data_IF_954658246618
#
_entry.id   IF_954658246618
#
_cell.length_a   1.000
_cell.length_b   1.000
_cell.length_c   1.000
_cell.angle_alpha   90.00
_cell.angle_beta   90.00
_cell.angle_gamma   90.00
#
_symmetry.space_group_name_H-M   'P 1'
#
loop_
_entity.id
_entity.type
_entity.pdbx_description
1 polymer ?
#
# COMPACT_ATOMS: atom_id res chain seq x y z
N UNK A 1 74.95 -38.32 -8.10
CA UNK A 1 74.48 -38.31 -9.36
C UNK A 1 73.69 -39.69 -8.96
N UNK A 2 72.57 -40.43 -8.77
CA UNK A 2 71.14 -38.73 -9.15
C UNK A 2 70.22 -40.16 -8.54
N UNK A 3 69.30 -39.34 -7.29
CA UNK A 3 68.17 -39.04 -6.86
C UNK A 3 67.47 -40.56 -7.08
N UNK A 4 67.35 -40.51 -5.25
CA UNK A 4 65.86 -41.06 -4.64
C UNK A 4 64.52 -40.59 -5.69
N UNK A 5 63.52 -41.82 -5.80
CA UNK A 5 61.96 -41.24 -5.10
C UNK A 5 61.79 -42.36 -4.65
N UNK A 6 61.20 -41.66 -3.30
CA UNK A 6 60.34 -42.71 -2.49
C UNK A 6 59.16 -42.23 -2.55
N UNK A 7 57.81 -43.37 -3.44
CA UNK A 7 56.38 -42.38 -3.23
C UNK A 7 56.09 -42.63 -2.06
N UNK A 8 55.89 -41.82 -1.01
CA UNK A 8 54.59 -42.37 0.30
C UNK A 8 53.25 -41.69 -0.54
N UNK A 9 52.66 -42.49 -0.85
CA UNK A 9 50.89 -42.37 -1.00
C UNK A 9 50.23 -42.25 0.41
N UNK A 10 50.55 -40.98 1.01
CA UNK A 10 49.89 -40.31 2.01
C UNK A 10 48.40 -40.58 1.43
N UNK A 11 47.55 -41.54 2.04
CA UNK A 11 46.01 -41.79 1.84
C UNK A 11 45.50 -40.30 2.99
N UNK A 12 45.60 -39.29 2.83
CA UNK A 12 44.43 -38.50 3.72
C UNK A 12 43.01 -38.68 3.25
N UNK A 13 42.41 -40.01 4.34
CA UNK A 13 40.95 -40.32 4.51
C UNK A 13 40.16 -38.90 5.00
N UNK A 14 40.01 -38.10 3.98
CA UNK A 14 38.91 -37.22 4.58
C UNK A 14 37.66 -38.13 5.03
N UNK A 15 37.85 -37.86 6.41
CA UNK A 15 36.63 -38.11 7.20
C UNK A 15 36.05 -37.65 7.26
N UNK A 16 34.82 -37.45 6.10
CA UNK A 16 33.19 -36.77 6.31
C UNK A 16 32.96 -36.66 7.48
N UNK A 17 33.38 -35.74 8.36
CA UNK A 17 32.56 -35.27 9.33
C UNK A 17 30.98 -34.82 9.08
N UNK A 18 29.93 -35.91 9.85
CA UNK A 18 28.78 -35.58 9.39
C UNK A 18 28.49 -34.37 10.35
N UNK A 19 28.50 -33.07 9.83
CA UNK A 19 28.20 -32.05 10.85
C UNK A 19 26.84 -31.90 11.32
N UNK A 20 26.96 -31.93 12.61
CA UNK A 20 25.80 -31.61 13.79
C UNK A 20 25.02 -30.74 13.38
N UNK A 21 23.95 -30.84 13.62
CA UNK A 21 22.61 -29.29 13.67
C UNK A 21 23.42 -28.13 14.52
N UNK A 22 24.15 -28.10 15.41
CA UNK A 22 24.61 -27.85 16.48
C UNK A 22 25.96 -27.00 15.52
N UNK A 23 26.92 -27.82 14.86
CA UNK A 23 27.65 -27.42 13.88
C UNK A 23 27.63 -26.41 12.77
N UNK A 24 26.36 -26.62 11.99
CA UNK A 24 25.99 -26.34 10.91
C UNK A 24 25.58 -24.75 11.80
N UNK A 25 24.84 -24.74 12.84
CA UNK A 25 24.25 -23.13 13.30
C UNK A 25 25.89 -22.10 13.71
N UNK A 26 26.63 -23.25 14.34
CA UNK A 26 28.08 -22.36 14.79
C UNK A 26 28.55 -21.84 13.75
N UNK A 27 29.00 -22.48 12.88
CA UNK A 27 29.28 -21.93 11.25
C UNK A 27 28.80 -20.90 10.19
N UNK A 28 27.87 -21.22 10.10
CA UNK A 28 26.64 -20.15 9.13
C UNK A 28 26.15 -19.05 10.21
N UNK A 29 25.18 -19.29 11.23
CA UNK A 29 24.36 -18.75 11.76
C UNK A 29 24.73 -18.23 13.37
N UNK A 30 25.37 -18.14 13.82
CA UNK A 30 26.15 -17.91 15.17
C UNK A 30 26.08 -16.43 15.02
N UNK A 31 26.72 -15.85 14.06
CA UNK A 31 27.23 -14.55 14.25
C UNK A 31 25.38 -13.58 13.39
N UNK A 32 24.63 -14.13 12.97
CA UNK A 32 23.39 -13.57 12.27
C UNK A 32 22.72 -13.07 13.63
N UNK A 33 21.68 -12.18 13.32
CA UNK A 33 20.63 -11.36 14.56
C UNK A 33 19.62 -12.79 14.80
N UNK A 34 18.13 -12.30 15.57
CA UNK A 34 16.97 -13.04 15.42
C UNK A 34 16.47 -13.11 14.17
N UNK A 35 16.27 -14.44 13.93
CA UNK A 35 15.75 -14.40 12.61
C UNK A 35 15.66 -16.25 11.94
N UNK A 36 14.96 -16.20 11.17
CA UNK A 36 14.81 -17.51 10.19
C UNK A 36 15.68 -17.86 8.82
N UNK A 37 16.12 -18.86 9.04
CA UNK A 37 17.48 -19.60 8.55
C UNK A 37 17.68 -20.62 7.69
N UNK A 38 17.17 -20.58 6.15
CA UNK A 38 17.24 -21.89 5.46
C UNK A 38 18.54 -22.46 5.45
N UNK A 39 18.54 -23.86 5.36
CA UNK A 39 19.44 -25.01 5.50
C UNK A 39 18.95 -26.08 4.46
N UNK A 40 19.74 -27.10 3.79
CA UNK A 40 19.71 -28.09 2.97
C UNK A 40 18.48 -28.80 3.56
N UNK A 41 18.96 -29.51 4.67
CA UNK A 41 17.70 -30.01 6.15
C UNK A 41 17.03 -29.33 6.68
N UNK A 42 17.13 -28.10 6.78
CA UNK A 42 16.47 -27.28 8.17
C UNK A 42 16.14 -25.98 8.15
N UNK A 43 15.11 -25.87 8.68
CA UNK A 43 15.21 -24.47 9.01
C UNK A 43 15.49 -23.91 10.29
N UNK A 44 16.28 -22.77 10.79
CA UNK A 44 16.77 -22.29 12.01
C UNK A 44 16.06 -21.57 12.24
N UNK A 45 15.36 -21.62 13.63
CA UNK A 45 14.60 -20.44 14.20
C UNK A 45 15.73 -20.14 15.33
N UNK A 46 16.45 -18.80 15.15
CA UNK A 46 17.07 -18.30 15.95
C UNK A 46 16.82 -16.94 16.53
N UNK A 47 16.93 -17.23 18.11
CA UNK A 47 15.86 -15.91 19.01
C UNK A 47 17.59 -15.38 19.98
N UNK A 48 17.65 -14.21 20.26
CA UNK A 48 18.62 -13.72 20.40
C UNK A 48 18.18 -12.62 20.83
N UNK A 49 17.83 -12.56 22.19
CA UNK A 49 17.36 -11.51 23.16
C UNK A 49 17.91 -11.35 24.35
N UNK A 50 18.14 -9.98 24.64
CA UNK A 50 18.67 -9.50 25.61
C UNK A 50 17.89 -10.00 26.76
N UNK A 51 18.54 -9.63 28.46
CA UNK A 51 18.17 -10.93 29.16
C UNK A 51 16.98 -9.84 30.18
N UNK A 52 16.24 -10.15 30.23
CA UNK A 52 14.88 -9.37 30.84
C UNK A 52 15.46 -9.20 32.62
N UNK A 53 16.35 -9.40 33.16
CA UNK A 53 17.01 -9.31 34.24
C UNK A 53 18.57 -8.92 34.38
N UNK A 54 19.29 -7.98 34.87
CA UNK A 54 20.69 -7.83 34.87
C UNK A 54 21.39 -9.15 35.65
N UNK A 55 21.27 -10.57 34.94
CA UNK A 55 21.72 -11.62 35.95
C UNK A 55 23.03 -12.24 34.88
N UNK A 56 23.67 -12.61 35.57
CA UNK A 56 25.07 -13.22 34.67
C UNK A 56 25.21 -14.33 33.87
N UNK A 57 23.59 -15.27 34.42
CA UNK A 57 23.33 -16.36 33.29
C UNK A 57 21.64 -16.24 33.14
N UNK A 58 20.94 -17.18 31.72
CA UNK A 58 19.71 -16.98 31.68
C UNK A 58 18.76 -17.94 32.34
N UNK A 59 17.79 -17.19 32.97
CA UNK A 59 16.93 -18.27 33.69
C UNK A 59 15.79 -18.17 33.17
N UNK A 60 14.80 -19.70 33.34
CA UNK A 60 13.92 -20.24 33.31
C UNK A 60 12.63 -19.24 32.98
N UNK A 61 12.64 -17.25 32.76
CA UNK A 61 11.96 -16.45 32.31
C UNK A 61 12.70 -15.82 31.16
N UNK A 62 13.85 -15.96 31.54
CA UNK A 62 14.40 -15.67 29.65
C UNK A 62 14.19 -16.81 28.96
N UNK A 63 14.35 -18.01 29.41
CA UNK A 63 14.21 -19.30 27.89
C UNK A 63 12.46 -19.28 27.90
N UNK A 64 11.67 -18.79 28.55
CA UNK A 64 10.56 -18.68 28.11
C UNK A 64 9.60 -17.47 27.05
N UNK A 65 10.20 -16.36 27.41
CA UNK A 65 9.74 -15.79 26.20
C UNK A 65 10.69 -15.79 24.81
N UNK A 66 11.54 -16.36 25.04
CA UNK A 66 12.72 -16.64 23.84
C UNK A 66 11.51 -17.87 23.19
N UNK A 67 11.62 -18.63 23.74
CA UNK A 67 10.69 -19.78 23.58
C UNK A 67 9.14 -19.19 22.87
N UNK A 68 8.32 -18.06 23.42
CA UNK A 68 7.26 -17.34 22.71
C UNK A 68 7.58 -17.32 21.36
N UNK A 69 8.96 -16.38 21.70
CA UNK A 69 9.27 -15.47 20.08
C UNK A 69 9.80 -16.47 19.31
N UNK A 70 10.36 -17.30 19.32
CA UNK A 70 10.35 -19.12 18.76
C UNK A 70 8.88 -19.65 18.43
N UNK A 71 7.72 -19.72 18.96
CA UNK A 71 6.75 -19.72 18.58
C UNK A 71 6.40 -19.16 17.83
N UNK A 72 6.08 -17.49 18.14
CA UNK A 72 5.41 -16.28 16.79
C UNK A 72 6.39 -16.63 15.37
N UNK A 73 7.62 -16.99 15.67
CA UNK A 73 8.35 -17.28 14.36
C UNK A 73 7.94 -18.15 13.84
N UNK A 74 7.42 -19.67 14.48
CA UNK A 74 7.46 -20.94 13.86
C UNK A 74 5.95 -20.63 13.16
N UNK A 75 5.35 -20.05 13.95
CA UNK A 75 3.47 -19.76 13.30
C UNK A 75 3.82 -19.41 12.22
N UNK A 76 4.40 -17.76 12.02
CA UNK A 76 4.49 -17.27 11.05
C UNK A 76 5.31 -17.88 9.81
N UNK A 77 6.07 -18.28 9.99
CA UNK A 77 6.70 -19.36 9.39
C UNK A 77 6.02 -20.30 8.16
N UNK A 78 5.21 -21.27 9.23
CA UNK A 78 4.35 -22.12 8.91
C UNK A 78 3.36 -21.08 8.06
N UNK A 79 2.62 -20.68 8.36
CA UNK A 79 1.56 -19.70 7.38
C UNK A 79 2.08 -19.04 6.19
N UNK A 80 3.55 -18.70 6.07
CA UNK A 80 4.11 -17.96 4.81
C UNK A 80 4.49 -19.19 4.19
N UNK A 81 5.09 -20.70 3.98
CA UNK A 81 5.89 -21.42 3.67
C UNK A 81 4.50 -22.31 2.97
N UNK A 82 3.09 -22.54 3.76
CA UNK A 82 2.45 -24.12 3.34
C UNK A 82 1.65 -23.72 2.57
N UNK A 83 1.45 -22.43 1.36
CA UNK A 83 0.53 -21.86 0.89
C UNK A 83 1.48 -21.33 -0.23
N UNK A 84 0.60 -21.90 -1.53
CA UNK A 84 1.19 -21.10 -2.99
C UNK A 84 -0.35 -20.30 -3.18
N UNK A 85 -0.34 -19.52 -3.87
CA UNK A 85 -1.15 -18.45 -4.61
C UNK A 85 -1.18 -19.87 -6.23
N UNK A 86 -1.98 -19.86 -6.95
CA UNK A 86 -2.47 -20.96 -7.92
C UNK A 86 -1.74 -20.11 -9.45
N UNK A 87 -1.22 -20.43 -10.04
CA UNK A 87 -0.50 -19.82 -11.14
C UNK A 87 -0.97 -18.71 -12.45
N UNK A 88 -2.57 -18.83 -11.95
CA UNK A 88 -3.37 -18.13 -12.80
C UNK A 88 -3.64 -16.71 -12.11
N UNK A 89 -2.86 -16.22 -10.90
CA UNK A 89 -2.62 -15.03 -10.23
C UNK A 89 -1.76 -14.23 -11.14
N UNK A 90 -2.01 -13.59 -12.10
CA UNK A 90 -0.94 -12.97 -12.52
C UNK A 90 -1.58 -11.44 -12.22
N UNK A 91 -0.35 -10.62 -12.34
CA UNK A 91 -0.60 -8.52 -11.93
C UNK A 91 -0.09 -8.47 -10.49
N UNK A 92 -0.25 -9.34 -9.85
CA UNK A 92 -0.58 -9.55 -8.12
C UNK A 92 1.08 -8.99 -7.52
N UNK A 93 1.59 -7.82 -6.95
CA UNK A 93 2.66 -7.62 -6.57
C UNK A 93 2.43 -7.38 -5.01
N UNK A 94 3.99 -7.08 -4.02
CA UNK A 94 4.22 -6.38 -2.85
C UNK A 94 3.53 -5.09 -2.36
N UNK A 95 2.71 -4.76 -1.65
CA UNK A 95 2.88 -5.70 -0.27
C UNK A 95 1.17 -6.52 -0.47
N UNK A 96 0.17 -6.24 -1.07
CA UNK A 96 -0.94 -6.61 -1.26
C UNK A 96 -0.98 -8.25 -1.25
N UNK A 97 -0.41 -8.99 -1.79
CA UNK A 97 0.16 -10.46 -2.42
C UNK A 97 0.61 -11.25 -0.80
N UNK A 98 1.85 -10.16 0.05
CA UNK A 98 1.93 -11.13 1.43
C UNK A 98 0.78 -10.88 1.90
N UNK A 99 0.23 -9.78 2.04
CA UNK A 99 -1.13 -9.85 3.05
C UNK A 99 -2.32 -10.64 3.26
N UNK A 100 -2.62 -10.66 1.79
CA UNK A 100 -3.43 -12.04 1.32
C UNK A 100 -2.63 -13.21 1.79
N UNK A 101 -1.83 -13.14 1.57
CA UNK A 101 -1.19 -14.66 1.57
C UNK A 101 -1.31 -14.75 3.03
N UNK A 102 -0.85 -13.82 4.08
CA UNK A 102 -0.99 -13.79 5.24
C UNK A 102 -2.86 -14.66 5.74
N UNK A 103 -3.13 -13.75 5.62
CA UNK A 103 -5.07 -14.04 5.72
C UNK A 103 -5.43 -15.01 5.31
N UNK A 104 -4.64 -15.62 3.94
CA UNK A 104 -5.26 -17.22 3.17
C UNK A 104 -4.50 -18.20 4.02
N UNK A 105 -3.68 -18.31 4.58
CA UNK A 105 -2.45 -18.89 5.22
C UNK A 105 -2.94 -19.18 6.75
N UNK A 106 -3.46 -17.96 7.23
CA UNK A 106 -4.21 -18.37 8.62
C UNK A 106 -4.95 -19.06 8.74
N UNK A 107 -5.95 -18.82 7.42
CA UNK A 107 -7.35 -20.03 7.36
C UNK A 107 -7.19 -21.65 7.21
N UNK A 108 -5.96 -21.96 6.15
CA UNK A 108 -6.02 -22.90 5.52
C UNK A 108 -4.75 -23.97 6.46
N UNK A 109 -3.80 -23.30 7.35
CA UNK A 109 -2.82 -23.69 8.41
C UNK A 109 -3.40 -24.24 9.50
N UNK A 110 -4.07 -25.32 9.19
CA UNK A 110 -4.74 -26.21 10.55
C UNK A 110 -3.61 -27.45 10.62
N UNK A 111 -1.70 -26.77 10.84
CA UNK A 111 -0.94 -27.90 11.18
C UNK A 111 -1.09 -27.37 12.82
N UNK A 112 -1.46 -28.21 13.86
CA UNK A 112 -1.44 -28.08 15.06
C UNK A 112 -0.23 -28.50 15.79
N UNK A 113 0.87 -29.30 14.92
CA UNK A 113 1.53 -29.89 15.80
C UNK A 113 3.33 -29.80 14.91
N UNK A 114 4.15 -29.25 14.84
CA UNK A 114 4.88 -29.56 13.96
C UNK A 114 6.48 -29.44 14.63
N UNK A 115 6.84 -30.80 14.96
CA UNK A 115 7.85 -31.60 15.21
C UNK A 115 9.33 -30.56 15.07
N UNK A 116 9.60 -29.81 15.85
CA UNK A 116 11.00 -28.78 16.55
C UNK A 116 11.65 -29.74 17.30
N UNK A 117 13.12 -29.42 17.39
CA UNK A 117 14.43 -30.08 17.80
C UNK A 117 14.63 -28.65 18.62
N UNK A 118 15.05 -28.46 19.65
CA UNK A 118 15.71 -27.79 20.51
C UNK A 118 17.32 -27.86 19.95
N UNK A 119 17.92 -27.21 19.93
CA UNK A 119 19.29 -27.36 19.72
C UNK A 119 20.29 -26.85 20.91
N UNK A 120 19.75 -25.55 21.48
CA UNK A 120 20.12 -25.30 22.67
C UNK A 120 19.60 -23.91 22.70
N UNK A 121 19.35 -23.80 24.42
CA UNK A 121 19.04 -22.71 25.15
C UNK A 121 20.51 -21.84 26.41
N UNK A 122 21.28 -21.27 25.48
CA UNK A 122 22.09 -20.61 26.36
C UNK A 122 22.16 -18.90 26.20
N UNK A 123 23.26 -18.43 27.14
CA UNK A 123 23.83 -17.39 26.85
C UNK A 123 25.07 -16.85 25.97
N UNK A 124 24.43 -16.31 25.09
CA UNK A 124 25.64 -15.92 23.97
C UNK A 124 26.81 -15.98 24.40
N UNK A 125 28.10 -16.38 23.44
CA UNK A 125 29.19 -16.42 23.72
C UNK A 125 30.21 -14.73 23.91
N UNK A 126 28.95 -14.52 22.69
CA UNK A 126 29.55 -12.77 22.69
C UNK A 126 29.37 -12.17 23.40
N UNK A 127 27.77 -11.91 23.92
CA UNK A 127 27.13 -10.72 24.60
C UNK A 127 26.64 -11.24 25.79
N UNK A 128 27.30 -11.43 27.18
CA UNK A 128 27.18 -11.84 28.50
C UNK A 128 25.49 -11.74 28.93
N UNK A 129 25.06 -10.81 28.24
CA UNK A 129 23.63 -10.25 28.86
C UNK A 129 22.55 -10.36 27.42
N UNK A 130 22.71 -11.52 26.49
CA UNK A 130 22.19 -11.83 25.27
C UNK A 130 21.56 -13.33 25.38
N UNK A 131 20.58 -13.60 25.55
CA UNK A 131 20.33 -15.40 25.77
C UNK A 131 20.07 -15.79 24.16
N UNK A 132 20.42 -16.52 23.73
CA UNK A 132 20.60 -17.48 22.80
C UNK A 132 19.92 -18.83 22.70
N UNK A 133 18.45 -18.69 21.86
CA UNK A 133 17.97 -19.97 21.95
C UNK A 133 17.18 -19.95 20.29
N UNK A 134 18.25 -21.41 19.89
CA UNK A 134 18.07 -21.57 18.95
C UNK A 134 17.20 -23.27 18.37
N UNK A 135 16.08 -23.24 18.01
CA UNK A 135 15.15 -24.38 17.50
C UNK A 135 15.25 -24.53 16.16
N UNK A 136 15.63 -25.86 15.59
CA UNK A 136 15.47 -26.27 14.34
C UNK A 136 14.33 -27.01 14.01
N UNK A 137 13.90 -27.14 12.29
CA UNK A 137 12.67 -27.66 12.02
C UNK A 137 13.31 -28.46 10.73
N UNK A 138 12.51 -29.30 10.39
CA UNK A 138 12.67 -30.22 9.12
C UNK A 138 12.10 -29.39 8.27
N UNK A 139 13.23 -28.94 6.79
CA UNK A 139 12.84 -27.98 5.59
C UNK A 139 11.95 -28.39 5.23
N UNK A 140 11.62 -30.24 5.00
CA UNK A 140 10.70 -30.94 4.29
C UNK A 140 8.83 -30.77 4.90
N UNK A 141 9.09 -30.32 6.02
CA UNK A 141 7.56 -29.79 6.40
C UNK A 141 7.50 -28.27 6.41
N UNK A 142 8.02 -27.58 5.80
CA UNK A 142 8.13 -26.49 5.07
C UNK A 142 7.56 -26.52 3.56
N UNK A 143 7.60 -27.70 2.86
CA UNK A 143 7.10 -27.94 1.71
C UNK A 143 5.74 -27.82 1.16
N UNK A 144 5.29 -26.58 0.74
CA UNK A 144 3.93 -26.13 0.24
C UNK A 144 2.92 -27.60 0.46
N UNK A 145 1.75 -27.84 0.32
CA UNK A 145 1.22 -28.32 0.83
C UNK A 145 0.60 -28.50 -0.23
N UNK A 146 0.78 -27.69 -0.99
CA UNK A 146 -0.63 -28.07 -2.59
C UNK A 146 -1.47 -27.51 -2.93
N UNK A 147 -1.58 -27.01 -1.70
CA UNK A 147 -2.64 -26.10 -2.06
C UNK A 147 -2.72 -24.41 -2.93
N UNK A 148 -3.47 -25.03 -3.72
CA UNK A 148 -3.61 -23.15 -4.54
C UNK A 148 -5.06 -22.87 -4.04
N UNK A 149 -4.44 -21.56 -4.17
CA UNK A 149 -5.68 -20.79 -3.49
C UNK A 149 -6.60 -19.78 -4.42
N UNK A 150 -7.55 -20.40 -5.20
CA UNK A 150 -8.49 -20.29 -6.11
C UNK A 150 -8.45 -18.52 -5.99
N UNK A 151 -8.12 -18.21 -7.22
CA UNK A 151 -8.40 -16.75 -8.09
C UNK A 151 -9.50 -16.18 -7.32
N UNK A 152 -10.85 -16.23 -7.39
CA UNK A 152 -11.58 -15.86 -7.15
C UNK A 152 -11.56 -15.48 -4.83
N UNK A 153 -11.15 -16.17 -4.22
CA UNK A 153 -10.52 -16.12 -3.01
C UNK A 153 -9.38 -15.03 -2.33
N UNK A 154 -8.90 -14.98 -3.84
CA UNK A 154 -7.28 -13.73 -3.75
C UNK A 154 -8.33 -12.46 -4.04
N UNK A 155 -9.00 -12.58 -4.87
CA UNK A 155 -9.79 -11.48 -5.55
C UNK A 155 -10.82 -10.95 -4.04
N UNK A 156 -11.26 -11.54 -3.71
CA UNK A 156 -12.56 -11.55 -2.44
C UNK A 156 -11.55 -10.87 -1.32
N UNK A 157 -10.30 -11.41 -0.86
CA UNK A 157 -9.95 -11.02 0.10
C UNK A 157 -9.15 -9.44 -0.14
N UNK A 158 -8.43 -9.39 -1.70
CA UNK A 158 -8.12 -8.01 -2.18
C UNK A 158 -9.08 -7.09 -2.01
N UNK A 159 -10.06 -7.57 -2.38
CA UNK A 159 -11.40 -6.16 -2.08
C UNK A 159 -11.65 -5.76 -0.73
N UNK A 160 -11.42 -6.97 -0.08
CA UNK A 160 -11.46 -6.42 1.69
C UNK A 160 -10.77 -4.98 1.96
N UNK A 161 -9.15 -5.90 1.71
CA UNK A 161 -8.12 -5.09 2.11
C UNK A 161 -8.13 -3.90 1.44
N UNK A 162 -8.41 -3.50 -0.16
CA UNK A 162 -8.57 -2.20 -0.10
C UNK A 162 -9.70 -1.38 0.60
N UNK A 163 -10.97 -1.99 0.72
CA UNK A 163 -12.48 -1.45 1.08
C UNK A 163 -11.79 -1.28 2.69
N UNK A 164 -11.18 -1.47 3.92
CA UNK A 164 -10.44 -1.57 4.79
C UNK A 164 -10.06 0.27 5.00
N UNK A 165 -8.90 -0.27 4.22
CA UNK A 165 -7.88 0.49 3.83
C UNK A 165 -9.04 2.08 3.55
N UNK A 166 -9.62 1.98 2.78
CA UNK A 166 -10.18 3.50 2.20
C UNK A 166 -11.11 3.37 3.69
N UNK A 167 -11.79 2.61 3.66
CA UNK A 167 -12.88 2.72 5.42
C UNK A 167 -12.28 3.95 6.53
N UNK A 168 -11.27 3.14 6.71
CA UNK A 168 -9.88 3.61 7.85
C UNK A 168 -9.20 4.75 7.38
N UNK A 169 -9.55 5.17 6.40
CA UNK A 169 -8.78 6.52 6.07
C UNK A 169 -7.06 6.56 5.82
N UNK A 170 -6.53 4.63 5.52
CA UNK A 170 -5.11 4.40 5.45
C UNK A 170 -4.95 4.62 4.02
N UNK A 171 -4.47 5.94 3.75
CA UNK A 171 -4.35 5.99 2.18
C UNK A 171 -3.03 5.93 2.09
N UNK A 172 -1.70 5.69 2.44
CA UNK A 172 -0.77 5.28 2.78
C UNK A 172 -0.52 3.57 2.66
N UNK A 173 -1.20 3.12 3.11
CA UNK A 173 -1.20 2.21 3.00
C UNK A 173 -2.51 1.56 1.44
N UNK A 174 -3.08 2.12 1.76
CA UNK A 174 -4.33 1.54 -0.17
C UNK A 174 -3.33 2.04 -0.92
N UNK A 175 -2.73 2.94 -1.19
CA UNK A 175 -1.93 3.35 -2.20
C UNK A 175 -0.97 2.39 -2.41
N UNK A 176 -0.46 1.77 -1.87
CA UNK A 176 0.36 0.64 -1.83
C UNK A 176 -0.28 -0.47 -2.27
N UNK A 177 -1.33 -1.05 -1.76
CA UNK A 177 -2.02 -1.94 -2.62
C UNK A 177 -2.83 -1.55 -3.91
N UNK A 178 -2.98 -0.25 -4.22
CA UNK A 178 -3.17 0.11 -5.33
C UNK A 178 -2.00 -0.08 -6.84
N UNK A 179 -1.25 -0.12 -6.02
CA UNK A 179 0.19 -0.15 -7.11
C UNK A 179 0.39 -1.89 -7.22
N UNK A 180 0.14 -2.39 -6.05
CA UNK A 180 0.18 -3.98 -6.01
C UNK A 180 -0.87 -4.46 -7.74
N UNK A 181 -1.43 -3.66 -7.82
CA UNK A 181 -2.72 -3.84 -8.71
C UNK A 181 -2.51 -2.92 -10.42
N UNK A 182 -1.61 -2.66 -10.15
CA UNK A 182 -1.16 -1.58 -11.44
C UNK A 182 -2.10 -0.42 -11.47
N UNK A 183 -2.81 -0.29 -10.41
CA UNK A 183 -3.29 0.88 -10.41
C UNK A 183 -3.01 2.62 -10.01
N UNK A 184 -1.60 2.57 -10.73
CA UNK A 184 -0.80 3.50 -10.57
C UNK A 184 -1.67 4.83 -10.29
N UNK A 185 -2.33 5.18 -11.79
CA UNK A 185 -2.82 6.41 -11.44
C UNK A 185 -3.57 7.01 -10.39
N UNK A 186 -4.72 6.04 -10.01
CA UNK A 186 -5.15 6.28 -8.72
C UNK A 186 -4.63 5.52 -7.29
N UNK A 187 -3.57 5.53 -7.36
CA UNK A 187 -2.58 5.24 -6.31
C UNK A 187 -1.91 6.53 -5.88
N UNK A 188 -1.49 7.26 -7.28
CA UNK A 188 -0.71 8.25 -6.80
C UNK A 188 -1.49 9.76 -6.36
N UNK A 189 -3.65 9.31 -6.82
CA UNK A 189 -4.00 10.26 -6.53
C UNK A 189 -3.96 10.02 -4.26
N UNK A 190 -3.93 9.45 -3.77
CA UNK A 190 -4.06 8.52 -2.60
C UNK A 190 -2.77 8.81 -1.94
N UNK A 191 -1.39 8.81 -2.57
CA UNK A 191 -0.36 9.28 -1.98
C UNK A 191 -0.19 10.86 -2.25
N UNK A 192 -0.90 11.57 -2.83
CA UNK A 192 -1.20 12.99 -2.59
C UNK A 192 -1.37 13.60 -1.01
N UNK A 193 -2.49 12.46 -0.96
CA UNK A 193 -2.83 12.52 0.39
C UNK A 193 -2.40 12.48 1.86
N UNK A 194 -1.15 11.73 1.48
CA UNK A 194 0.20 11.72 2.61
C UNK A 194 1.05 12.89 2.53
N UNK A 195 1.14 13.63 1.54
CA UNK A 195 2.01 14.78 1.74
C UNK A 195 1.48 16.13 2.48
N UNK A 196 2.27 17.14 3.03
CA UNK A 196 1.76 17.60 3.43
C UNK A 196 1.92 18.94 2.45
N UNK A 197 2.42 18.77 1.50
CA UNK A 197 2.59 19.78 0.68
C UNK A 197 0.86 20.33 0.07
N UNK A 198 0.56 22.03 0.34
CA UNK A 198 -0.34 22.31 -0.34
C UNK A 198 -0.04 23.86 -0.89
N UNK A 199 -0.67 24.25 -1.78
CA UNK A 199 -0.68 25.94 -2.33
C UNK A 199 -1.72 26.56 -1.76
N UNK A 200 -1.54 27.41 -0.91
CA UNK A 200 -1.93 28.92 -0.23
C UNK A 200 -2.25 29.98 -1.55
N UNK A 201 -3.51 30.10 -1.34
CA UNK A 201 -4.42 30.75 -2.51
C UNK A 201 -5.01 31.87 -1.72
N UNK A 202 -5.64 32.95 -2.37
CA UNK A 202 -6.14 33.87 -1.96
C UNK A 202 -6.00 34.93 -0.86
N UNK A 203 -4.42 34.84 -0.81
CA UNK A 203 -3.34 35.53 0.23
C UNK A 203 -3.09 37.10 -0.11
N UNK A 204 -3.27 37.61 1.76
CA UNK A 204 -3.62 38.91 2.21
C UNK A 204 -2.13 39.45 2.49
N UNK A 205 -1.55 40.52 2.23
CA UNK A 205 -0.18 41.33 2.53
C UNK A 205 -0.10 41.02 3.95
N UNK A 206 -0.84 40.25 5.09
CA UNK A 206 -0.72 40.24 6.64
C UNK A 206 -1.00 38.82 6.63
N UNK A 207 -1.01 38.31 5.59
CA UNK A 207 -0.98 36.63 6.13
C UNK A 207 0.75 36.34 6.64
N UNK A 208 0.84 35.16 7.09
CA UNK A 208 2.32 35.25 7.57
C UNK A 208 2.63 33.75 6.77
N UNK A 209 1.94 33.13 5.62
CA UNK A 209 2.99 32.69 4.54
C UNK A 209 4.23 32.30 4.37
N UNK A 210 4.92 31.95 3.90
CA UNK A 210 6.40 31.88 3.80
C UNK A 210 6.68 32.08 2.06
N UNK A 211 5.76 33.01 1.59
CA UNK A 211 5.92 33.79 0.82
C UNK A 211 7.00 34.01 -0.15
N UNK A 212 7.28 33.28 -0.60
CA UNK A 212 8.75 33.30 -1.90
C UNK A 212 10.68 33.47 -1.35
N UNK A 213 10.86 32.17 -1.54
CA UNK A 213 11.69 31.98 -2.06
C UNK A 213 11.31 31.64 -3.42
N UNK A 214 10.19 31.01 -3.91
CA UNK A 214 9.60 31.03 -5.27
C UNK A 214 8.24 30.69 -5.45
N UNK A 215 7.16 30.72 -4.05
CA UNK A 215 5.64 30.22 -4.72
C UNK A 215 4.51 30.58 -5.37
N UNK A 216 5.13 31.96 -5.82
CA UNK A 216 4.79 32.44 -7.05
C UNK A 216 4.92 31.34 -8.38
N UNK A 217 5.67 30.66 -8.67
CA UNK A 217 6.14 29.43 -9.53
C UNK A 217 5.09 28.29 -9.68
N UNK A 218 4.36 27.81 -8.16
CA UNK A 218 3.59 26.72 -8.97
C UNK A 218 2.68 27.45 -9.05
N UNK A 219 1.29 28.12 -8.96
CA UNK A 219 0.40 28.75 -10.03
C UNK A 219 0.24 28.82 -11.29
N UNK A 220 -0.45 28.74 -11.89
CA UNK A 220 -0.65 28.89 -13.24
C UNK A 220 -0.10 30.16 -12.99
N UNK A 221 0.25 30.73 -14.46
CA UNK A 221 0.76 32.38 -14.65
C UNK A 221 -0.31 32.89 -15.05
N UNK A 222 -1.84 31.99 -15.88
CA UNK A 222 -2.71 32.14 -16.97
C UNK A 222 -3.74 32.08 -16.12
N UNK A 223 -5.42 32.34 -15.65
CA UNK A 223 -6.12 32.25 -15.59
C UNK A 223 -6.81 30.83 -16.33
N UNK A 224 -7.44 30.03 -16.13
CA UNK A 224 -8.46 29.07 -16.82
C UNK A 224 -9.73 30.16 -17.67
N UNK A 225 -10.09 31.26 -16.75
CA UNK A 225 -11.23 31.90 -17.28
C UNK A 225 -10.84 33.38 -16.49
N UNK A 226 -11.57 34.81 -16.88
CA UNK A 226 -12.06 35.80 -15.94
C UNK A 226 -12.75 35.13 -14.71
N UNK A 227 -13.06 34.21 -14.05
CA UNK A 227 -13.71 33.55 -13.37
C UNK A 227 -12.64 32.68 -12.46
N UNK A 228 -11.81 32.40 -12.84
CA UNK A 228 -10.43 31.65 -12.21
C UNK A 228 -9.80 32.37 -11.21
N UNK A 229 -10.36 33.60 -10.19
CA UNK A 229 -9.82 34.96 -9.46
C UNK A 229 -8.36 34.38 -8.78
N UNK A 230 -8.11 32.93 -8.69
CA UNK A 230 -7.01 32.89 -7.53
C UNK A 230 -6.30 31.46 -8.59
N UNK A 231 -6.59 31.38 -10.11
CA UNK A 231 -5.96 30.44 -10.67
C UNK A 231 -6.08 28.62 -10.26
N UNK A 232 -7.06 28.57 -9.79
CA UNK A 232 -7.21 27.28 -9.28
C UNK A 232 -7.55 26.55 -10.18
N UNK A 233 -8.34 26.90 -11.12
CA UNK A 233 -8.79 25.61 -12.21
C UNK A 233 -7.39 25.63 -12.84
N UNK A 234 -7.34 26.60 -13.23
CA UNK A 234 -5.48 26.29 -14.17
C UNK A 234 -4.78 25.85 -13.72
N UNK A 235 -4.07 25.90 -12.58
CA UNK A 235 -3.45 25.68 -11.80
C UNK A 235 -3.84 24.06 -11.31
N UNK A 236 -4.78 23.26 -11.29
CA UNK A 236 -4.89 22.07 -11.30
C UNK A 236 -5.30 21.50 -12.79
N UNK A 237 -5.62 21.99 -13.87
CA UNK A 237 -4.98 21.37 -15.13
C UNK A 237 -3.76 21.24 -15.47
N UNK A 238 -3.02 22.52 -14.76
CA UNK A 238 -1.51 22.24 -15.00
C UNK A 238 -0.96 21.04 -14.16
N UNK A 239 -1.26 20.72 -13.07
CA UNK A 239 -1.06 19.17 -12.61
C UNK A 239 -1.66 18.67 -12.85
N UNK A 240 -2.58 18.29 -13.94
CA UNK A 240 -3.73 17.44 -14.35
C UNK A 240 -4.80 16.57 -13.06
N UNK A 241 -4.59 17.81 -12.15
CA UNK A 241 -5.47 17.56 -11.13
C UNK A 241 -4.88 17.31 -9.74
N UNK A 242 -3.55 16.69 -9.56
CA UNK A 242 -2.79 16.22 -8.51
C UNK A 242 -2.17 17.62 -7.84
N UNK A 243 -3.00 18.38 -7.27
CA UNK A 243 -2.30 19.20 -6.14
C UNK A 243 -3.55 19.70 -5.20
N UNK A 244 -2.94 20.16 -4.27
CA UNK A 244 -3.74 20.23 -3.21
C UNK A 244 -4.38 21.89 -3.07
N UNK A 245 -4.98 22.36 -2.70
CA UNK A 245 -5.04 23.92 -2.37
C UNK A 245 -5.74 24.22 -0.60
N UNK A 246 -4.96 25.36 -0.18
CA UNK A 246 -5.38 25.77 1.28
C UNK A 246 -5.81 27.12 0.85
N UNK A 247 -7.14 27.70 0.79
CA UNK A 247 -7.85 28.91 0.48
C UNK A 247 -7.65 29.70 2.03
N UNK A 248 -6.73 30.78 1.92
CA UNK A 248 -6.21 31.23 3.59
C UNK A 248 -7.04 32.40 3.99
N UNK A 249 -8.06 32.62 2.84
CA UNK A 249 -9.24 33.54 3.09
C UNK A 249 -11.04 33.31 2.63
N UNK A 250 -10.53 32.09 3.02
CA UNK A 250 -12.12 31.13 2.30
C UNK A 250 -13.63 32.34 2.81
N UNK A 251 -14.39 32.09 1.30
CA UNK A 251 -15.86 32.38 1.73
C UNK A 251 -16.80 31.76 1.28
N UNK A 252 -17.12 30.42 2.71
CA UNK A 252 -18.05 29.37 2.80
C UNK A 252 -19.32 29.93 2.08
N UNK A 253 -20.01 30.80 2.79
CA UNK A 253 -21.06 31.47 2.26
C UNK A 253 -20.99 31.57 0.98
N UNK A 254 -20.26 32.56 0.11
CA UNK A 254 -20.95 33.03 -1.49
C UNK A 254 -20.23 31.82 -1.98
N UNK A 255 -19.24 30.71 -1.78
CA UNK A 255 -19.08 29.55 -2.82
C UNK A 255 -20.18 29.06 -2.73
N UNK A 256 -21.01 28.38 -1.23
CA UNK A 256 -21.95 27.73 -1.71
C UNK A 256 -23.32 28.30 -2.25
N UNK A 257 -23.24 29.73 -2.21
CA UNK A 257 -24.98 30.33 -3.08
C UNK A 257 -24.45 30.26 -4.40
N UNK A 258 -22.66 30.32 -4.82
CA UNK A 258 -22.56 30.38 -6.38
C UNK A 258 -22.72 28.79 -6.78
N UNK A 259 -22.36 27.87 -5.78
CA UNK A 259 -22.34 26.27 -5.59
C UNK A 259 -24.25 26.07 -6.19
N UNK A 260 -25.27 26.55 -5.67
CA UNK A 260 -26.59 26.30 -5.24
C UNK A 260 -26.79 27.07 -6.44
N UNK A 261 -26.46 28.23 -7.29
CA UNK A 261 -27.04 28.75 -8.32
C UNK A 261 -26.81 27.79 -10.22
N UNK A 262 -25.61 27.83 -9.52
CA UNK A 262 -24.67 26.42 -11.07
C UNK A 262 -25.95 25.45 -10.78
N UNK A 263 -26.06 24.64 -9.84
CA UNK A 263 -27.11 23.46 -9.55
C UNK A 263 -28.41 23.18 -9.72
N UNK A 264 -28.77 24.53 -9.60
CA UNK A 264 -30.26 25.70 -10.45
C UNK A 264 -30.27 25.25 -11.57
N UNK A 265 -29.16 26.32 -12.50
CA UNK A 265 -28.97 26.46 -13.78
C UNK A 265 -28.94 24.94 -14.35
N UNK A 266 -28.23 24.02 -14.08
CA UNK A 266 -27.96 22.46 -14.39
C UNK A 266 -29.05 21.98 -14.28
N UNK A 267 -29.97 21.70 -13.50
CA UNK A 267 -31.04 21.23 -13.51
C UNK A 267 -31.95 21.65 -14.14
N UNK A 268 -31.80 23.17 -14.50
CA UNK A 268 -33.03 23.67 -15.88
C UNK A 268 -32.13 23.47 -17.40
N UNK A 269 -31.43 23.17 -17.47
CA UNK A 269 -30.72 23.14 -18.68
C UNK A 269 -30.07 23.99 -19.67
N UNK A 270 -29.54 25.27 -18.34
CA UNK A 270 -29.14 26.15 -18.60
C UNK A 270 -27.74 26.06 -19.73
N UNK A 271 -27.43 27.24 -20.14
CA UNK A 271 -26.11 27.41 -20.82
C UNK A 271 -24.68 26.59 -19.62
N UNK A 272 -24.35 25.60 -20.24
CA UNK A 272 -22.79 25.10 -19.91
C UNK A 272 -21.79 25.87 -19.03
N UNK A 273 -21.60 27.15 -20.05
CA UNK A 273 -20.32 27.91 -19.85
C UNK A 273 -20.75 29.11 -18.45
N UNK A 274 -22.12 29.30 -18.53
CA UNK A 274 -22.43 29.65 -16.70
C UNK A 274 -22.67 29.27 -16.08
N UNK A 275 -22.48 27.79 -15.67
CA UNK A 275 -22.30 26.60 -14.76
C UNK A 275 -21.17 26.60 -14.50
N UNK A 276 -20.35 26.91 -15.12
CA UNK A 276 -18.86 26.26 -15.32
C UNK A 276 -18.74 27.59 -14.63
N UNK A 277 -18.60 28.82 -15.30
CA UNK A 277 -18.23 30.03 -14.60
C UNK A 277 -18.76 30.37 -13.12
N UNK A 278 -20.04 30.23 -12.63
CA UNK A 278 -20.66 29.81 -11.10
C UNK A 278 -19.55 29.27 -10.39
N UNK A 279 -19.27 27.71 -10.92
CA UNK A 279 -18.66 26.44 -10.20
C UNK A 279 -16.91 27.07 -9.90
N UNK A 280 -16.48 27.74 -11.11
CA UNK A 280 -15.35 28.31 -11.11
C UNK A 280 -15.21 29.24 -10.05
N UNK A 281 -16.02 29.86 -9.93
CA UNK A 281 -15.82 31.13 -8.16
C UNK A 281 -16.16 30.42 -7.31
N UNK A 282 -17.00 29.69 -7.12
CA UNK A 282 -17.44 28.52 -5.96
C UNK A 282 -15.88 27.91 -5.37
N UNK A 283 -15.29 27.44 -6.50
CA UNK A 283 -14.10 26.32 -6.25
C UNK A 283 -12.91 27.22 -5.46
N UNK A 284 -12.71 28.56 -6.46
CA UNK A 284 -11.74 29.36 -6.19
C UNK A 284 -12.09 29.69 -4.73
N UNK A 285 -13.55 30.12 -4.13
CA UNK A 285 -13.27 30.72 -2.75
C UNK A 285 -13.67 29.64 -1.44
N UNK A 286 -13.38 28.11 -1.91
CA UNK A 286 -13.64 27.53 -1.72
C UNK A 286 -13.46 25.79 -1.90
N UNK A 287 -12.21 25.28 -2.13
CA UNK A 287 -11.41 24.30 -3.19
C UNK A 287 -11.87 22.74 -2.54
N UNK A 288 -12.25 23.16 -0.95
CA UNK A 288 -11.98 21.96 -0.39
C UNK A 288 -14.00 20.62 -0.24
N UNK A 289 -14.44 21.48 -1.35
CA UNK A 289 -16.10 20.80 -1.43
C UNK A 289 -15.86 19.84 -2.57
N UNK A 290 -15.56 18.82 -2.34
CA UNK A 290 -15.72 17.89 -3.28
C UNK A 290 -17.00 17.84 -4.33
N UNK A 291 -18.00 18.16 -3.40
CA UNK A 291 -19.18 18.58 -4.79
C UNK A 291 -19.35 19.59 -5.86
N UNK A 292 -18.52 19.99 -5.74
CA UNK A 292 -18.30 21.46 -6.49
C UNK A 292 -17.21 20.61 -7.57
N UNK A 293 -16.42 20.26 -7.38
CA UNK A 293 -15.52 19.34 -8.79
C UNK A 293 -16.23 18.09 -8.68
N UNK A 294 -16.85 17.29 -8.31
CA UNK A 294 -17.61 16.01 -9.20
C UNK A 294 -18.84 17.06 -10.19
N UNK A 295 -19.15 18.26 -9.81
CA UNK A 295 -20.67 18.74 -10.68
C UNK A 295 -20.05 19.23 -11.98
N UNK A 296 -18.15 20.43 -11.66
CA UNK A 296 -17.73 20.17 -12.69
C UNK A 296 -17.30 19.13 -13.95
N UNK A 297 -16.72 18.36 -13.29
CA UNK A 297 -16.44 17.03 -13.38
C UNK A 297 -17.29 16.27 -14.38
N UNK A 298 -18.62 16.33 -14.49
CA UNK A 298 -20.27 16.08 -15.29
C UNK A 298 -19.76 16.69 -16.18
N UNK A 299 -19.83 17.77 -15.80
CA UNK A 299 -20.52 18.51 -17.14
C UNK A 299 -19.03 19.10 -18.06
N UNK A 300 -17.54 18.85 -17.60
CA UNK A 300 -16.59 18.98 -18.40
C UNK A 300 -17.08 17.09 -19.30
N UNK A 301 -17.17 16.05 -18.89
CA UNK A 301 -17.28 15.22 -19.35
C UNK A 301 -18.53 14.95 -20.18
N UNK A 302 -19.90 16.00 -20.07
CA UNK A 302 -20.84 15.91 -20.81
C UNK A 302 -20.70 16.58 -22.16
N UNK A 303 -19.43 17.52 -22.36
CA UNK A 303 -19.10 18.67 -22.98
C UNK A 303 -17.92 18.00 -24.11
N UNK A 304 -17.36 16.68 -23.48
CA UNK A 304 -16.32 16.14 -24.13
C UNK A 304 -14.89 16.63 -24.17
N UNK A 305 -15.05 17.67 -22.75
CA UNK A 305 -14.06 18.17 -22.44
C UNK A 305 -12.91 17.00 -21.37
N UNK A 306 -12.21 16.09 -22.12
CA UNK A 306 -11.55 14.51 -21.24
C UNK A 306 -10.23 15.73 -20.10
N UNK A 307 -9.73 16.07 -20.78
CA UNK A 307 -8.64 16.85 -19.67
C UNK A 307 -8.94 17.20 -18.48
N UNK A 308 -9.94 18.48 -18.74
CA UNK A 308 -10.60 19.38 -17.50
C UNK A 308 -11.23 18.35 -16.54
N UNK A 309 -12.23 17.45 -17.79
CA UNK A 309 -13.09 16.55 -16.75
C UNK A 309 -11.70 15.55 -15.58
N UNK A 310 -10.98 15.24 -16.31
CA UNK A 310 -9.57 14.56 -15.84
C UNK A 310 -9.12 14.77 -14.74
N UNK A 311 -8.67 16.20 -14.95
CA UNK A 311 -8.30 16.97 -13.44
C UNK A 311 -9.24 17.30 -12.79
N UNK A 312 -10.36 17.44 -12.56
CA UNK A 312 -11.66 17.82 -11.97
C UNK A 312 -11.84 16.20 -11.49
N UNK A 313 -11.92 15.16 -11.35
CA UNK A 313 -12.28 14.28 -10.95
C UNK A 313 -11.32 13.52 -10.15
N UNK A 314 -9.88 13.54 -10.57
CA UNK A 314 -8.84 13.63 -9.55
C UNK A 314 -9.34 14.71 -8.18
N UNK A 315 -9.19 15.88 -8.34
CA UNK A 315 -10.20 16.79 -7.37
C UNK A 315 -10.88 16.39 -6.27
N UNK A 316 -11.94 15.65 -7.23
CA UNK A 316 -13.05 15.33 -6.24
C UNK A 316 -12.55 14.27 -5.28
N UNK A 317 -11.37 13.14 -5.62
CA UNK A 317 -10.97 12.32 -5.43
C UNK A 317 -10.26 12.85 -4.04
N UNK A 318 -9.45 14.19 -3.77
CA UNK A 318 -8.37 14.55 -3.11
C UNK A 318 -9.76 15.11 -2.09
N UNK A 319 -10.96 15.61 -2.20
CA UNK A 319 -11.54 16.42 -1.34
C UNK A 319 -12.16 15.65 -0.94
N UNK A 320 -13.03 14.41 -0.85
CA UNK A 320 -14.08 12.87 -0.72
C UNK A 320 -13.11 11.65 -0.58
N UNK A 321 -11.88 11.69 0.17
CA UNK A 321 -11.30 10.45 -0.80
C UNK A 321 -11.56 8.87 0.06
N UNK A 322 -12.92 8.40 1.22
CA UNK A 322 -13.52 7.35 1.11
C UNK A 322 -14.45 7.48 0.77
N UNK A 323 -14.94 8.60 -0.42
CA UNK A 323 -16.18 7.96 -1.09
C UNK A 323 -15.84 7.20 -2.32
N UNK A 324 -16.65 5.87 -2.32
CA UNK A 324 -15.99 4.85 -3.37
C UNK A 324 -16.84 5.16 -4.61
N UNK A 325 -17.79 6.21 -4.72
CA UNK A 325 -18.11 6.29 -6.08
C UNK A 325 -17.50 7.53 -7.08
N UNK A 326 -16.19 7.72 -5.92
CA UNK A 326 -15.55 8.97 -6.75
C UNK A 326 -14.55 8.13 -7.79
N UNK A 327 -13.97 6.61 -7.20
CA UNK A 327 -13.40 5.38 -8.13
C UNK A 327 -14.20 5.45 -9.87
N UNK A 328 -15.57 5.12 -9.35
CA UNK A 328 -16.34 5.21 -10.85
C UNK A 328 -16.14 6.44 -11.27
N UNK A 329 -16.14 7.44 -10.94
CA UNK A 329 -15.89 8.50 -11.50
C UNK A 329 -14.33 8.53 -12.54
N UNK A 330 -13.59 8.35 -12.14
CA UNK A 330 -11.90 7.83 -12.05
C UNK A 330 -11.91 6.94 -13.23
N UNK A 331 -13.00 5.81 -13.40
CA UNK A 331 -12.86 4.86 -14.32
C UNK A 331 -13.34 5.72 -15.60
N UNK A 332 -14.38 6.29 -15.80
CA UNK A 332 -14.92 6.81 -16.50
C UNK A 332 -14.49 8.09 -17.42
N UNK A 333 -12.84 8.90 -16.36
CA UNK A 333 -12.47 9.67 -16.86
C UNK A 333 -11.15 9.08 -17.77
N UNK A 334 -10.59 7.82 -16.83
CA UNK A 334 -9.53 6.98 -17.64
C UNK A 334 -9.81 6.36 -18.91
N UNK A 335 -10.70 5.63 -18.78
CA UNK A 335 -11.85 5.22 -19.94
C UNK A 335 -11.73 6.38 -21.28
N UNK A 336 -12.21 7.76 -21.04
CA UNK A 336 -12.31 8.54 -21.77
C UNK A 336 -10.81 8.73 -22.61
N UNK A 337 -10.12 8.29 -21.61
CA UNK A 337 -8.32 8.88 -22.49
C UNK A 337 -7.70 7.26 -23.14
N UNK A 338 -8.80 6.35 -23.35
CA UNK A 338 -8.08 5.12 -23.89
C UNK A 338 -7.41 4.34 -23.55
N UNK A 339 -6.80 4.41 -21.88
CA UNK A 339 -5.83 3.90 -20.49
C UNK A 339 -6.17 2.29 -20.32
N UNK A 340 -5.32 1.98 -20.48
CA UNK A 340 -5.20 -0.07 -20.47
C UNK A 340 -6.04 -0.11 -18.75
N UNK A 341 -5.35 0.84 -17.83
CA UNK A 341 -5.69 0.67 -16.54
C UNK A 341 -7.39 0.97 -16.25
N UNK A 342 -7.71 2.10 -16.67
CA UNK A 342 -9.55 1.79 -17.17
C UNK A 342 -10.36 0.19 -17.10
N UNK A 343 -9.48 -0.84 -17.72
CA UNK A 343 -9.65 -2.16 -18.18
C UNK A 343 -9.50 -2.79 -16.42
N UNK A 344 -8.54 -2.93 -16.09
CA UNK A 344 -8.23 -3.40 -14.43
C UNK A 344 -9.01 -2.54 -13.15
N UNK A 345 -8.96 -1.17 -13.84
CA UNK A 345 -9.63 -0.75 -12.46
C UNK A 345 -11.34 -1.00 -12.56
N UNK A 346 -11.80 -1.37 -13.88
CA UNK A 346 -13.40 -1.43 -14.10
C UNK A 346 -13.82 -3.02 -13.87
N UNK A 347 -12.90 -4.12 -13.42
CA UNK A 347 -12.57 -5.27 -13.13
C UNK A 347 -12.86 -5.18 -11.29
N UNK A 348 -11.98 -4.38 -11.01
CA UNK A 348 -11.58 -4.45 -9.60
C UNK A 348 -13.03 -3.86 -8.88
N UNK A 349 -13.32 -2.15 -9.41
CA UNK A 349 -14.63 -1.73 -9.33
C UNK A 349 -16.13 -2.87 -9.00
N UNK A 350 -15.94 -3.91 -10.16
CA UNK A 350 -17.15 -4.66 -10.16
C UNK A 350 -17.48 -5.69 -8.75
N UNK A 351 -15.78 -6.09 -8.11
CA UNK A 351 -15.50 -7.10 -7.46
C UNK A 351 -15.69 -6.36 -6.33
N UNK A 352 -15.51 -5.04 -5.77
CA UNK A 352 -15.70 -4.06 -4.60
C UNK A 352 -16.82 -3.99 -4.56
N UNK A 353 -18.35 -4.12 -5.52
CA UNK A 353 -19.30 -3.78 -5.04
C UNK A 353 -20.22 -4.90 -4.27
N UNK A 354 -19.10 -5.81 -3.70
CA UNK A 354 -19.82 -6.98 -2.74
C UNK A 354 -19.79 -6.47 -1.44
N UNK A 355 -18.51 -5.57 -1.16
CA UNK A 355 -17.99 -4.98 -0.23
C UNK A 355 -18.62 -3.41 0.48
N UNK A 356 -19.07 -3.04 -1.06
CA UNK A 356 -19.25 -1.28 -1.12
C UNK A 356 -20.81 -1.09 -1.24
N UNK A 357 -21.12 -0.22 -0.93
CA UNK A 357 -22.38 0.10 -1.40
C UNK A 357 -22.85 1.31 -2.08
N UNK A 358 -22.24 1.39 -3.48
CA UNK A 358 -22.36 2.43 -4.72
C UNK A 358 -23.96 2.46 -4.63
N UNK A 359 -23.46 3.80 -5.38
CA UNK A 359 -24.96 4.48 -5.61
C UNK A 359 -25.49 3.85 -6.74
N UNK A 360 -26.74 4.10 -7.19
CA UNK A 360 -27.25 3.40 -8.21
C UNK A 360 -26.84 3.94 -9.55
N UNK A 361 -26.36 4.90 -9.60
CA UNK A 361 -25.95 5.76 -10.66
C UNK A 361 -24.24 4.81 -11.19
N UNK A 362 -23.53 4.64 -10.04
CA UNK A 362 -22.32 4.33 -10.09
C UNK A 362 -22.45 2.37 -10.23
N UNK A 363 -23.11 1.96 -10.13
CA UNK A 363 -23.44 0.30 -10.42
C UNK A 363 -23.99 0.46 -12.32
N UNK A 364 -24.89 1.16 -12.53
CA UNK A 364 -25.03 1.33 -13.95
C UNK A 364 -23.75 1.63 -14.95
N UNK A 365 -22.60 2.03 -13.93
CA UNK A 365 -21.56 2.68 -15.07
C UNK A 365 -20.42 1.34 -15.43
N UNK A 366 -20.82 0.51 -14.04
CA UNK A 366 -19.24 -0.24 -13.87
C UNK A 366 -20.41 -2.03 -14.27
N UNK A 367 -21.40 -1.73 -14.76
CA UNK A 367 -22.21 -3.46 -15.62
C UNK A 367 -22.38 -4.35 -15.16
N UNK A 368 -22.83 -4.08 -13.67
CA UNK A 368 -23.98 -4.31 -12.35
C UNK A 368 -25.28 -4.16 -12.76
#
# INVERSE_FOLDING_TARGET
MKYFILIFSLLASFLSYANTVYDIYESKYSKKDTGVYDDEQWVFFVVKQECLTQKKYAGTQESKEAEKLFYKQLVNEVTKRNVSFSDDILGLSEPLKGDIKDIVSANYNVVSNIPHQLVFDRNSKVEPCTQEYVVTVKADLFKNNGIKIPKNEVENIATELLFNALSEGDYLKLSLYLHSLDLDGLASIYEMLTLEDAISINLRPTDSSNVCAQEYCLLSKNPYSEFDINNVISTSLLYQGLVQFINENPSHILAENLYKKAEVNFNNGKNPKQIIDDLTLAINLNPKKANYWKMLANIYRALGENKESYAAVIQYILQDPTNADSWVYFYLAEKNRNSESSVELNHWLVLLNNHVQFSSWAKKQIGN
#
